data_IF_972062987300
#
_entry.id   IF_972062987300
#
_cell.length_a   1.000
_cell.length_b   1.000
_cell.length_c   1.000
_cell.angle_alpha   90.00
_cell.angle_beta   90.00
_cell.angle_gamma   90.00
#
_symmetry.space_group_name_H-M   'P 1'
#
loop_
_entity.id
_entity.type
_entity.pdbx_description
1 polymer ?
#
# COMPACT_ATOMS: atom_id res chain seq x y z
N UNK A 1 0.05 3.86 7.78
CA UNK A 1 0.74 3.31 7.16
C UNK A 1 0.03 2.85 5.78
N UNK A 2 0.34 3.45 4.78
CA UNK A 2 -0.46 3.57 3.77
C UNK A 2 -0.26 1.91 3.26
N UNK A 3 -1.47 0.99 3.15
CA UNK A 3 -1.37 -0.23 2.28
C UNK A 3 -2.14 0.01 0.61
N UNK A 4 -2.38 -1.15 0.33
CA UNK A 4 -2.80 -1.07 -1.35
C UNK A 4 -3.44 0.44 -1.83
N UNK A 5 -5.00 0.12 -1.14
CA UNK A 5 -6.09 1.21 -1.56
C UNK A 5 -5.40 2.35 -0.89
N UNK A 6 -4.71 2.86 -0.29
CA UNK A 6 -3.95 3.93 -0.22
C UNK A 6 -3.35 4.24 -1.57
N UNK A 7 -2.60 3.46 -1.61
CA UNK A 7 -1.45 3.54 -2.84
C UNK A 7 -1.95 3.53 -4.08
N UNK A 8 -2.80 2.87 -4.29
CA UNK A 8 -3.77 2.68 -5.35
C UNK A 8 -4.41 3.85 -5.70
N UNK A 9 -4.65 4.90 -4.68
CA UNK A 9 -5.66 6.17 -4.87
C UNK A 9 -5.07 7.41 -5.16
N UNK A 10 -3.59 7.31 -4.36
CA UNK A 10 -2.83 8.08 -4.40
C UNK A 10 -2.21 7.72 -6.38
N UNK A 11 -1.82 6.83 -6.62
CA UNK A 11 -1.63 6.30 -8.18
C UNK A 11 -2.69 6.92 -9.09
N UNK A 12 -4.02 6.71 -9.01
CA UNK A 12 -4.68 7.04 -9.77
C UNK A 12 -5.07 8.44 -10.08
N UNK A 13 -4.88 9.03 -8.91
CA UNK A 13 -4.44 11.08 -8.96
C UNK A 13 -3.86 11.18 -9.69
N UNK A 14 -2.20 10.47 -9.40
CA UNK A 14 -1.36 10.95 -9.86
C UNK A 14 -1.02 11.15 -11.53
N UNK A 15 -1.65 9.92 -12.03
CA UNK A 15 -1.96 9.62 -13.08
C UNK A 15 -3.13 10.41 -14.15
N UNK A 16 -4.08 11.41 -13.24
CA UNK A 16 -4.58 12.39 -13.99
C UNK A 16 -4.13 14.17 -13.97
N UNK A 17 -2.63 13.86 -12.98
CA UNK A 17 -1.93 15.04 -13.21
C UNK A 17 -0.57 15.30 -13.68
N UNK A 18 -0.03 13.70 -14.01
CA UNK A 18 1.27 13.58 -14.32
C UNK A 18 1.34 13.34 -16.09
N UNK A 19 0.66 11.96 -16.18
CA UNK A 19 1.19 11.55 -17.89
C UNK A 19 0.06 11.93 -18.90
N UNK A 20 0.83 12.45 -19.78
CA UNK A 20 2.08 12.75 -20.15
C UNK A 20 2.82 14.16 -19.54
N UNK A 21 3.93 14.46 -18.73
CA UNK A 21 4.58 15.69 -18.55
C UNK A 21 6.05 15.02 -18.16
N UNK A 22 7.00 16.29 -18.25
CA UNK A 22 8.15 16.03 -18.05
C UNK A 22 8.36 16.57 -16.93
N UNK A 23 9.33 15.43 -15.83
CA UNK A 23 10.16 15.99 -14.69
C UNK A 23 10.96 16.71 -15.24
N UNK A 24 11.42 17.95 -14.46
CA UNK A 24 12.70 19.07 -15.04
C UNK A 24 13.69 18.48 -13.96
N UNK A 25 13.53 17.98 -12.24
CA UNK A 25 14.42 18.41 -11.47
C UNK A 25 13.77 17.45 -10.62
N UNK A 26 14.75 16.34 -9.73
CA UNK A 26 14.55 15.86 -8.35
C UNK A 26 15.51 16.70 -7.39
N UNK A 27 15.01 17.19 -6.48
CA UNK A 27 15.51 18.03 -5.28
C UNK A 27 15.33 17.35 -4.93
N UNK A 28 16.88 16.76 -3.54
CA UNK A 28 16.83 15.77 -2.28
C UNK A 28 17.07 16.80 -1.29
N UNK A 29 15.56 17.10 -0.66
CA UNK A 29 15.56 17.71 0.64
C UNK A 29 16.34 17.29 1.75
N UNK A 30 16.35 16.00 1.83
CA UNK A 30 17.36 15.51 3.13
C UNK A 30 17.71 13.69 2.44
N UNK A 31 18.84 14.03 2.92
CA UNK A 31 19.95 12.93 2.35
C UNK A 31 19.68 11.48 2.37
N UNK A 32 19.40 10.45 1.51
CA UNK A 32 19.60 9.33 1.80
C UNK A 32 17.98 8.88 1.59
N UNK A 33 17.15 10.05 1.15
CA UNK A 33 15.51 9.63 0.76
C UNK A 33 15.58 9.27 -0.75
N UNK A 34 16.62 9.75 -1.63
CA UNK A 34 16.56 9.41 -3.11
C UNK A 34 17.79 8.26 -3.23
N UNK A 35 17.43 7.16 -3.93
CA UNK A 35 18.79 6.62 -4.33
C UNK A 35 18.57 6.34 -5.76
N UNK A 36 19.58 6.34 -6.41
CA UNK A 36 19.93 6.51 -7.77
C UNK A 36 21.83 5.86 -7.93
N UNK A 37 21.82 4.16 -7.53
CA UNK A 37 23.07 3.94 -7.46
C UNK A 37 23.62 4.14 -8.84
N UNK A 38 23.07 4.20 -9.94
CA UNK A 38 23.68 3.87 -11.57
C UNK A 38 23.86 5.00 -11.83
N UNK A 39 23.32 6.36 -11.08
CA UNK A 39 23.13 7.67 -11.81
C UNK A 39 22.24 7.67 -13.26
N UNK A 40 21.53 7.33 -13.13
CA UNK A 40 20.75 7.27 -14.40
C UNK A 40 19.80 8.31 -14.76
N UNK A 41 19.51 9.19 -13.47
CA UNK A 41 18.99 10.25 -13.65
C UNK A 41 19.54 11.07 -14.24
N UNK A 42 18.72 11.61 -15.70
CA UNK A 42 19.24 12.49 -16.66
C UNK A 42 17.73 13.74 -17.21
N UNK A 43 18.00 14.77 -16.56
CA UNK A 43 16.38 15.77 -16.88
C UNK A 43 16.74 16.19 -18.27
N UNK A 44 15.65 16.66 -18.86
CA UNK A 44 14.14 16.09 -18.70
C UNK A 44 14.05 14.59 -19.13
N UNK A 45 13.00 14.09 -18.43
CA UNK A 45 12.66 12.95 -18.78
C UNK A 45 10.68 12.86 -18.47
N UNK A 46 9.88 12.25 -19.54
CA UNK A 46 8.90 11.93 -19.52
C UNK A 46 8.28 10.66 -18.48
N UNK A 47 7.16 11.65 -17.77
CA UNK A 47 6.84 9.65 -17.04
C UNK A 47 5.64 9.85 -18.04
N UNK A 48 5.71 8.58 -18.55
CA UNK A 48 4.46 7.66 -19.57
C UNK A 48 3.11 7.36 -18.74
N UNK A 49 3.60 6.75 -17.27
CA UNK A 49 2.58 6.33 -16.75
C UNK A 49 3.16 6.22 -15.15
N UNK A 50 1.89 6.31 -13.80
CA UNK A 50 2.66 5.81 -13.05
C UNK A 50 1.47 4.49 -12.66
N UNK A 51 2.13 3.29 -12.34
CA UNK A 51 1.47 2.22 -11.80
C UNK A 51 2.10 1.81 -10.06
N UNK A 52 0.75 1.14 -9.58
CA UNK A 52 1.43 -0.05 -8.32
C UNK A 52 1.60 -0.96 -8.25
N UNK A 53 2.99 -1.02 -7.93
CA UNK A 53 2.81 -3.08 -7.70
C UNK A 53 3.08 -3.08 -5.68
N UNK A 54 2.01 -4.13 -5.44
CA UNK A 54 1.48 -3.74 -3.89
C UNK A 54 1.77 -2.39 -3.08
N UNK A 55 2.51 -1.89 -1.90
CA UNK A 55 2.20 -0.62 -1.45
C UNK A 55 3.67 0.01 -2.30
N UNK A 56 4.13 -0.17 -3.14
CA UNK A 56 4.70 0.81 -4.08
C UNK A 56 4.02 1.51 -5.03
N UNK A 57 4.99 2.90 -5.24
CA UNK A 57 4.19 3.91 -6.61
C UNK A 57 5.28 3.70 -7.34
N UNK A 58 4.86 3.49 -8.26
CA UNK A 58 6.03 3.13 -9.90
C UNK A 58 5.93 3.98 -11.14
N UNK A 59 6.69 4.93 -10.93
CA UNK A 59 6.81 5.85 -12.17
C UNK A 59 7.87 5.24 -12.97
N UNK A 60 6.95 5.22 -14.26
CA UNK A 60 7.42 4.32 -15.51
C UNK A 60 7.90 5.95 -16.73
N UNK A 61 9.04 5.95 -16.63
CA UNK A 61 9.36 6.85 -17.53
C UNK A 61 9.76 6.32 -19.03
N UNK A 62 9.60 7.77 -20.21
CA UNK A 62 10.62 6.87 -21.46
C UNK A 62 11.82 6.91 -21.23
N UNK A 63 13.15 6.92 -20.33
CA UNK A 63 13.91 6.21 -20.44
C UNK A 63 14.06 4.66 -19.98
N UNK A 64 15.25 4.24 -19.98
CA UNK A 64 15.64 3.08 -19.36
C UNK A 64 15.00 2.72 -17.98
N UNK A 65 15.15 3.51 -17.14
CA UNK A 65 14.77 3.52 -15.82
C UNK A 65 13.18 3.86 -15.19
N UNK A 66 13.14 3.39 -13.81
CA UNK A 66 11.99 3.44 -13.02
C UNK A 66 12.00 4.11 -11.57
N UNK A 67 11.02 5.14 -11.60
CA UNK A 67 11.13 5.57 -10.16
C UNK A 67 10.00 5.07 -8.83
N UNK A 68 10.83 4.27 -8.24
CA UNK A 68 9.79 3.37 -7.15
C UNK A 68 9.71 4.15 -6.09
N UNK A 69 8.51 4.56 -5.27
CA UNK A 69 8.68 5.16 -3.91
C UNK A 69 7.49 3.88 -3.20
N UNK A 70 8.38 4.17 -2.05
CA UNK A 70 7.83 3.04 -0.95
C UNK A 70 7.03 4.23 0.32
N UNK A 71 6.18 5.02 0.42
CA UNK A 71 5.43 5.73 1.42
C UNK A 71 5.40 5.13 3.05
N UNK A 72 6.11 4.21 3.37
CA UNK A 72 5.92 3.11 4.54
C UNK A 72 4.79 3.60 5.57
N UNK A 73 5.67 4.57 6.87
CA UNK A 73 4.58 4.53 7.63
C UNK A 73 3.56 6.14 7.64
N UNK A 74 4.32 6.96 7.22
CA UNK A 74 4.34 8.54 7.41
C UNK A 74 4.46 8.96 6.43
N UNK A 75 4.80 8.30 4.85
CA UNK A 75 5.01 9.03 3.60
C UNK A 75 3.48 9.26 3.19
N UNK A 76 3.96 11.24 2.40
CA UNK A 76 2.85 11.43 1.42
C UNK A 76 4.01 11.63 0.46
N UNK A 77 2.31 11.78 -0.64
CA UNK A 77 2.26 12.40 -1.81
C UNK A 77 1.87 13.24 -1.96
N UNK A 78 2.47 14.89 -2.23
CA UNK A 78 1.68 15.61 -2.17
C UNK A 78 1.75 16.55 -3.64
N UNK A 79 0.75 16.93 -4.35
CA UNK A 79 0.75 17.71 -5.36
C UNK A 79 0.39 19.29 -5.27
N UNK A 80 1.20 20.39 -5.52
CA UNK A 80 1.47 21.72 -5.60
C UNK A 80 1.63 22.48 -6.30
N UNK A 81 0.68 23.29 -7.09
CA UNK A 81 1.13 24.55 -8.05
C UNK A 81 1.70 25.35 -7.96
N UNK A 82 1.76 25.98 -6.50
CA UNK A 82 3.09 26.72 -5.57
C UNK A 82 3.62 25.64 -4.99
N UNK A 83 4.99 25.70 -5.16
CA UNK A 83 5.46 25.09 -3.94
C UNK A 83 5.58 25.70 -2.20
N UNK A 84 4.60 25.44 -1.55
CA UNK A 84 4.97 25.31 -0.34
C UNK A 84 6.05 25.82 0.42
N UNK A 85 6.54 27.53 1.03
CA UNK A 85 7.87 27.49 1.81
C UNK A 85 7.89 26.66 3.07
N UNK A 86 6.57 26.41 3.68
CA UNK A 86 6.11 25.67 5.07
C UNK A 86 6.41 23.99 4.87
N UNK A 87 6.80 23.80 4.20
CA UNK A 87 7.15 21.84 4.28
C UNK A 87 8.15 21.49 5.18
N UNK A 88 8.01 21.26 6.30
CA UNK A 88 8.92 21.27 7.12
C UNK A 88 9.23 19.70 7.24
N UNK A 89 8.48 18.75 6.52
CA UNK A 89 8.73 17.59 6.52
C UNK A 89 8.84 16.63 5.02
N UNK A 90 8.97 18.13 3.84
CA UNK A 90 9.68 17.55 2.89
C UNK A 90 11.00 17.17 2.69
N UNK A 91 11.21 16.10 2.20
CA UNK A 91 12.29 14.72 1.93
C UNK A 91 12.60 15.13 0.77
N UNK A 92 11.76 15.06 -0.51
CA UNK A 92 12.38 15.47 -1.85
C UNK A 92 11.30 15.95 -2.55
N UNK A 93 11.44 17.02 -3.55
CA UNK A 93 10.35 17.45 -4.69
C UNK A 93 10.68 17.55 -5.95
N UNK A 94 10.27 16.67 -6.59
CA UNK A 94 10.15 16.74 -8.47
C UNK A 94 9.51 17.96 -8.41
N UNK A 95 10.36 18.22 -9.39
CA UNK A 95 9.38 19.92 -10.55
C UNK A 95 9.45 18.98 -11.85
N UNK A 96 7.93 19.35 -12.15
CA UNK A 96 7.54 19.54 -13.36
C UNK A 96 7.09 20.18 -14.24
N UNK A 97 7.29 20.13 -15.92
CA UNK A 97 6.80 21.45 -16.32
C UNK A 97 5.25 22.22 -16.37
N UNK A 98 5.14 22.95 -15.98
CA UNK A 98 4.48 23.87 -16.11
C UNK A 98 4.34 24.63 -14.86
N UNK A 99 5.46 24.39 -13.90
CA UNK A 99 5.95 25.36 -12.41
C UNK A 99 4.68 24.57 -11.54
N UNK A 100 4.44 23.33 -11.47
CA UNK A 100 3.82 22.39 -10.87
C UNK A 100 4.87 21.59 -9.43
N UNK A 101 4.53 21.03 -8.36
CA UNK A 101 6.07 20.44 -7.56
C UNK A 101 4.97 19.11 -7.24
N UNK A 102 5.70 17.99 -7.30
CA UNK A 102 5.16 16.77 -6.27
C UNK A 102 6.35 16.53 -5.38
N UNK A 103 5.58 17.08 -4.18
CA UNK A 103 6.47 16.99 -2.78
C UNK A 103 6.03 15.66 -1.88
N UNK A 104 7.48 14.99 -2.00
CA UNK A 104 7.31 13.53 -0.84
C UNK A 104 7.43 13.83 0.63
N UNK A 105 6.52 14.19 1.42
CA UNK A 105 6.63 14.47 2.59
C UNK A 105 6.69 12.66 3.31
N UNK A 106 7.16 13.25 4.50
CA UNK A 106 7.25 12.03 5.21
C UNK A 106 7.91 12.34 6.74
N UNK A 107 6.98 12.44 7.87
CA UNK A 107 7.77 12.14 9.43
C UNK A 107 8.42 11.62 9.40
N UNK A 108 8.57 10.57 9.83
CA UNK A 108 9.49 9.86 9.93
C UNK A 108 10.64 9.14 9.20
N UNK A 109 10.75 9.41 7.94
CA UNK A 109 11.66 9.98 6.90
C UNK A 109 12.11 7.82 6.83
N UNK A 110 11.42 7.21 7.00
CA UNK A 110 11.45 5.70 6.96
C UNK A 110 11.29 5.94 5.33
N UNK A 111 10.73 5.99 4.33
CA UNK A 111 10.32 6.21 2.82
C UNK A 111 10.80 6.28 2.32
N UNK A 112 11.07 6.13 1.05
CA UNK A 112 12.08 5.64 -0.05
C UNK A 112 11.73 6.02 -1.08
N UNK A 113 12.21 6.55 -1.99
CA UNK A 113 13.14 6.61 -3.72
C UNK A 113 13.67 6.04 -4.21
N UNK A 114 13.67 5.03 -5.14
CA UNK A 114 14.64 4.17 -5.66
C UNK A 114 14.43 4.27 -7.35
N UNK A 115 15.93 4.89 -7.78
CA UNK A 115 15.48 4.96 -9.33
C UNK A 115 16.23 3.84 -9.46
N UNK A 116 15.84 2.91 -10.48
CA UNK A 116 16.43 1.91 -10.63
C UNK A 116 16.18 1.09 -12.94
N UNK A 117 17.37 0.73 -13.16
CA UNK A 117 16.68 0.31 -14.50
C UNK A 117 15.63 -0.77 -14.26
N UNK A 118 14.98 -0.11 -15.72
CA UNK A 118 14.22 -1.04 -15.83
C UNK A 118 14.55 -2.55 -15.62
N UNK A 119 15.22 -3.08 -16.35
CA UNK A 119 16.44 -4.32 -16.17
C UNK A 119 16.32 -5.19 -14.97
N UNK A 120 16.51 -4.24 -14.07
CA UNK A 120 16.37 -4.44 -12.25
C UNK A 120 14.94 -4.58 -11.66
N UNK A 121 13.95 -3.69 -12.47
CA UNK A 121 12.48 -4.01 -11.81
C UNK A 121 11.94 -5.29 -11.30
N UNK A 122 12.14 -6.59 -12.64
CA UNK A 122 11.93 -7.13 -11.86
C UNK A 122 12.21 -8.16 -11.04
N UNK A 123 13.73 -8.19 -10.52
CA UNK A 123 14.42 -8.64 -9.49
C UNK A 123 13.83 -7.59 -8.11
N UNK A 124 13.94 -6.72 -8.45
CA UNK A 124 13.41 -5.54 -7.13
C UNK A 124 12.32 -6.15 -6.66
N UNK A 125 11.35 -6.78 -7.35
CA UNK A 125 9.95 -6.99 -7.07
C UNK A 125 9.59 -8.31 -7.14
N UNK A 126 10.62 -9.26 -7.10
CA UNK A 126 10.64 -10.76 -7.26
C UNK A 126 10.11 -11.74 -6.19
N UNK A 127 10.48 -10.59 -4.72
CA UNK A 127 10.03 -11.25 -3.55
C UNK A 127 8.85 -10.90 -2.98
N UNK A 128 8.05 -10.17 -4.29
CA UNK A 128 6.83 -9.49 -3.54
C UNK A 128 5.28 -10.81 -4.42
N UNK A 129 4.62 -11.12 -3.28
CA UNK A 129 3.43 -12.03 -3.72
C UNK A 129 2.49 -11.72 -4.64
N UNK A 130 1.44 -12.55 -5.13
CA UNK A 130 0.09 -12.04 -6.19
C UNK A 130 -0.47 -10.78 -6.24
N UNK A 131 -1.00 -9.75 -7.06
CA UNK A 131 -1.33 -8.77 -6.83
C UNK A 131 -2.94 -9.59 -5.93
N UNK A 132 -3.56 -8.85 -4.82
CA UNK A 132 -5.00 -9.78 -4.50
C UNK A 132 -6.18 -9.49 -5.73
N UNK A 133 -6.09 -8.09 -5.86
CA UNK A 133 -7.07 -8.26 -6.74
C UNK A 133 -6.89 -8.52 -8.59
N UNK A 134 -5.69 -9.66 -8.27
CA UNK A 134 -5.49 -10.18 -9.91
C UNK A 134 -5.85 -11.24 -9.97
N UNK A 135 -5.90 -12.39 -10.87
CA UNK A 135 -6.61 -13.69 -11.10
C UNK A 135 -6.10 -14.51 -10.53
N UNK A 136 -3.94 -13.90 -10.64
CA UNK A 136 -3.39 -14.96 -9.90
C UNK A 136 -3.82 -15.18 -8.27
N UNK A 137 -4.16 -14.69 -7.87
CA UNK A 137 -4.54 -14.52 -6.07
C UNK A 137 -6.08 -14.91 -6.12
N UNK A 138 -5.64 -16.52 -6.30
CA UNK A 138 -6.86 -17.00 -5.90
C UNK A 138 -6.54 -18.06 -4.85
N UNK A 139 -7.91 -19.29 -5.50
CA UNK A 139 -7.35 -19.96 -3.83
C UNK A 139 -6.10 -21.30 -4.00
N UNK A 140 -5.98 -21.67 -5.44
CA UNK A 140 -4.67 -22.76 -5.34
C UNK A 140 -3.60 -21.73 -5.25
N UNK A 141 -3.28 -20.77 -5.41
CA UNK A 141 -2.04 -20.15 -5.20
C UNK A 141 -1.85 -20.00 -3.92
N UNK A 142 -3.28 -19.24 -3.20
CA UNK A 142 -3.10 -19.32 -1.98
C UNK A 142 -2.98 -20.43 -1.01
N UNK A 143 -3.50 -21.67 -1.33
CA UNK A 143 -2.95 -23.20 -0.94
C UNK A 143 -2.13 -23.36 -0.87
N UNK A 144 -0.86 -23.51 -1.82
CA UNK A 144 0.10 -23.44 -1.80
C UNK A 144 1.31 -22.56 -1.33
N UNK A 145 1.10 -21.38 -0.91
CA UNK A 145 0.93 -20.18 -0.52
C UNK A 145 1.42 -20.53 1.38
N UNK A 146 0.40 -21.06 1.91
CA UNK A 146 0.11 -21.91 2.98
C UNK A 146 0.59 -22.80 3.13
N UNK A 147 0.96 -23.54 2.63
CA UNK A 147 1.27 -25.33 2.93
C UNK A 147 2.53 -24.67 3.86
N UNK A 148 2.23 -26.18 4.50
CA UNK A 148 3.17 -26.12 6.45
C UNK A 148 3.31 -25.08 6.82
N UNK A 149 2.41 -23.76 6.49
CA UNK A 149 2.71 -22.30 7.64
C UNK A 149 1.96 -22.77 8.60
N UNK A 150 2.70 -23.10 9.78
CA UNK A 150 1.61 -23.13 11.19
C UNK A 150 1.53 -22.01 11.65
N UNK A 151 1.91 -21.01 11.23
CA UNK A 151 2.08 -19.34 11.84
C UNK A 151 0.66 -18.81 11.44
N UNK A 152 -0.23 -17.85 12.54
CA UNK A 152 -1.32 -18.04 12.76
C UNK A 152 -1.73 -17.01 10.97
N UNK A 153 -3.02 -17.43 10.69
CA UNK A 153 -3.21 -16.87 9.53
C UNK A 153 -2.97 -15.56 8.72
N UNK A 154 -3.28 -14.28 10.07
CA UNK A 154 -3.40 -13.18 10.08
C UNK A 154 -2.30 -12.41 9.62
N UNK A 155 -0.65 -13.51 10.52
CA UNK A 155 0.82 -13.17 9.95
C UNK A 155 1.00 -13.50 8.84
N UNK A 156 0.42 -14.79 8.09
CA UNK A 156 1.01 -14.83 6.95
C UNK A 156 0.36 -14.08 5.81
N UNK A 157 -0.96 -13.44 6.05
CA UNK A 157 -1.47 -12.42 5.01
C UNK A 157 -0.78 -11.03 5.23
N UNK A 158 0.13 -10.83 6.08
CA UNK A 158 0.50 -9.57 6.41
C UNK A 158 2.16 -9.45 5.91
N UNK A 159 2.81 -10.89 5.65
CA UNK A 159 3.26 -10.77 4.24
C UNK A 159 3.72 -10.81 3.11
N UNK A 160 4.54 -9.70 2.57
CA UNK A 160 4.16 -9.16 1.02
C UNK A 160 4.76 -10.05 0.63
N UNK A 161 5.29 -11.24 0.77
CA UNK A 161 5.92 -12.68 -0.34
C UNK A 161 4.32 -13.41 -0.40
N UNK A 162 3.64 -13.09 0.43
CA UNK A 162 2.56 -14.39 0.46
C UNK A 162 1.31 -13.36 -0.90
N UNK A 163 0.98 -12.04 -0.26
CA UNK A 163 0.37 -11.72 -1.05
C UNK A 163 0.92 -10.00 -0.87
N UNK A 164 0.54 -9.15 -2.05
CA UNK A 164 1.21 -7.67 -2.15
C UNK A 164 -0.08 -6.92 -1.55
N UNK A 165 0.69 -5.65 -1.14
CA UNK A 165 -0.17 -4.65 -0.42
C UNK A 165 -1.05 -5.09 0.52
N UNK A 166 -1.70 -5.88 1.26
CA UNK A 166 -1.79 -6.13 2.41
C UNK A 166 -0.84 -5.77 3.69
N UNK A 167 -1.91 -5.02 4.95
CA UNK A 167 -1.44 -4.49 5.94
C UNK A 167 -2.48 -4.97 6.97
N UNK A 168 -2.21 -4.26 8.09
CA UNK A 168 -2.79 -4.34 9.35
C UNK A 168 -4.35 -4.21 9.70
N UNK A 169 -4.95 -3.02 8.87
CA UNK A 169 -6.05 -2.82 8.53
C UNK A 169 -6.89 -3.54 7.85
N UNK A 170 -6.67 -3.81 6.61
CA UNK A 170 -7.14 -4.62 5.73
C UNK A 170 -7.73 -5.62 5.90
N UNK A 171 -6.05 -6.32 6.44
CA UNK A 171 -6.42 -7.88 7.08
C UNK A 171 -6.98 -8.33 7.96
N UNK A 172 -7.40 -7.09 9.45
CA UNK A 172 -8.53 -7.47 10.48
C UNK A 172 -9.59 -7.47 9.64
N UNK A 173 -9.99 -7.12 8.81
CA UNK A 173 -11.36 -6.22 8.15
C UNK A 173 -11.98 -7.88 7.23
N UNK A 174 -10.74 -8.06 6.20
CA UNK A 174 -11.02 -8.87 5.43
C UNK A 174 -11.40 -10.30 6.29
N UNK A 175 -10.30 -10.70 7.62
CA UNK A 175 -11.14 -11.89 8.15
C UNK A 175 -11.90 -12.22 9.30
N UNK A 176 -12.45 -10.79 9.22
CA UNK A 176 -13.91 -10.75 9.97
C UNK A 176 -14.96 -10.55 9.17
N UNK A 177 -14.72 -10.22 7.87
CA UNK A 177 -15.77 -10.63 6.48
C UNK A 177 -15.52 -12.15 6.34
N UNK A 178 -14.74 -13.12 6.26
CA UNK A 178 -14.62 -13.92 6.30
C UNK A 178 -15.07 -15.18 7.17
N UNK A 179 -15.18 -14.37 8.42
CA UNK A 179 -16.03 -15.08 9.26
C UNK A 179 -14.31 -15.79 10.04
N UNK A 180 -13.21 -16.05 10.15
CA UNK A 180 -12.17 -16.87 10.55
C UNK A 180 -11.59 -16.06 11.28
N UNK A 181 -10.96 -16.77 12.41
CA UNK A 181 -10.15 -16.42 13.50
C UNK A 181 -8.99 -16.04 13.05
N UNK A 182 -8.19 -15.00 13.63
CA UNK A 182 -6.62 -14.10 12.86
C UNK A 182 -5.48 -15.44 13.53
N UNK A 183 -5.84 -16.23 14.62
CA UNK A 183 -5.27 -17.09 15.56
C UNK A 183 -5.28 -18.56 14.74
N UNK A 184 -6.29 -18.20 14.25
CA UNK A 184 -6.31 -19.68 12.97
C UNK A 184 -5.03 -20.14 12.48
N UNK A 185 -4.31 -21.41 12.37
CA UNK A 185 -2.92 -21.55 11.86
C UNK A 185 -3.46 -21.60 10.09
N UNK A 186 -2.58 -21.24 9.40
CA UNK A 186 -2.56 -20.89 8.33
C UNK A 186 -2.42 -22.21 7.13
N UNK A 187 -1.77 -23.19 7.56
CA UNK A 187 -2.14 -24.70 6.79
C UNK A 187 -3.13 -25.32 7.68
N UNK A 188 -4.26 -25.24 8.55
CA UNK A 188 -4.92 -25.73 8.86
C UNK A 188 -6.47 -25.22 8.43
N UNK A 189 -6.60 -24.17 6.81
CA UNK A 189 -7.41 -23.64 6.22
C UNK A 189 -8.11 -24.65 5.42
N UNK A 190 -9.60 -25.28 5.82
CA UNK A 190 -9.67 -25.58 4.73
C UNK A 190 -10.03 -24.95 3.31
N UNK A 191 -10.55 -25.73 2.02
CA UNK A 191 -11.05 -25.22 0.78
C UNK A 191 -11.92 -23.89 1.17
N UNK A 192 -12.88 -24.14 1.53
CA UNK A 192 -14.32 -23.17 1.85
C UNK A 192 -13.74 -21.95 2.19
N UNK A 193 -12.18 -21.77 3.24
CA UNK A 193 -12.04 -20.96 4.37
C UNK A 193 -11.42 -20.16 3.25
N UNK A 194 -10.21 -20.63 2.72
CA UNK A 194 -9.22 -20.47 1.82
C UNK A 194 -10.35 -19.44 0.52
N UNK A 195 -11.62 -20.03 -0.20
CA UNK A 195 -12.56 -19.37 -1.16
C UNK A 195 -13.23 -18.19 -0.42
N UNK A 196 -13.49 -17.71 0.80
CA UNK A 196 -14.07 -16.70 1.82
C UNK A 196 -12.59 -15.87 1.69
N UNK A 197 -11.58 -15.95 2.11
CA UNK A 197 -10.23 -15.42 2.32
C UNK A 197 -10.18 -14.52 1.15
N UNK A 198 -10.48 -15.38 -0.02
CA UNK A 198 -9.88 -14.70 -1.21
C UNK A 198 -10.97 -13.59 -2.17
N UNK A 199 -12.10 -14.17 -1.85
CA UNK A 199 -13.26 -13.41 -2.09
C UNK A 199 -13.51 -12.11 -1.23
N UNK A 200 -13.45 -12.03 0.15
CA UNK A 200 -13.30 -10.82 1.12
C UNK A 200 -12.17 -10.03 0.97
N UNK A 201 -11.26 -10.79 0.52
CA UNK A 201 -10.18 -9.74 0.24
C UNK A 201 -9.93 -9.02 -0.77
N UNK A 202 -11.04 -9.87 -2.15
CA UNK A 202 -10.99 -8.46 -3.18
C UNK A 202 -12.06 -7.64 -2.58
N UNK A 203 -13.23 -8.20 -1.98
CA UNK A 203 -14.34 -6.88 -1.71
C UNK A 203 -13.56 -6.00 -1.03
N UNK A 204 -13.10 -6.20 0.17
CA UNK A 204 -12.91 -4.87 1.06
C UNK A 204 -11.64 -4.23 0.27
N UNK A 205 -10.63 -4.23 -0.66
CA UNK A 205 -9.79 -3.78 -0.97
C UNK A 205 -10.37 -2.96 -2.01
N UNK A 206 -11.35 -3.84 -3.09
CA UNK A 206 -12.27 -2.94 -4.31
C UNK A 206 -13.21 -1.57 -2.85
N UNK A 207 -13.31 -1.88 -2.18
CA UNK A 207 -14.66 -1.19 -1.62
C UNK A 207 -13.61 0.10 -1.07
N UNK A 208 -12.37 -0.35 -0.56
CA UNK A 208 -11.44 0.49 0.16
C UNK A 208 -10.87 1.58 -1.08
N UNK A 209 -10.40 0.83 -1.96
CA UNK A 209 -9.78 2.20 -3.40
C UNK A 209 -11.49 2.63 -3.50
N UNK A 210 -12.53 2.36 -3.87
CA UNK A 210 -13.79 3.06 -4.34
C UNK A 210 -13.70 4.28 -3.42
N UNK A 211 -13.50 4.03 -2.02
CA UNK A 211 -13.87 4.83 -1.00
C UNK A 211 -12.09 5.97 -0.46
N UNK A 212 -11.74 5.90 -1.53
CA UNK A 212 -9.76 6.43 -1.38
C UNK A 212 -9.03 6.48 -0.64
N UNK A 213 -9.06 4.91 0.15
CA UNK A 213 -8.54 4.24 1.19
C UNK A 213 -9.00 4.86 3.09
N UNK A 214 -8.00 4.46 4.03
CA UNK A 214 -8.65 4.59 5.23
C UNK A 214 -7.49 6.02 6.07
N UNK A 215 -7.99 7.01 6.36
CA UNK A 215 -7.39 7.95 7.12
C UNK A 215 -7.72 7.33 8.68
N UNK A 216 -6.38 7.31 9.40
CA UNK A 216 -6.82 6.78 10.83
C UNK A 216 -5.87 7.89 11.79
N UNK A 217 -4.62 8.04 10.77
CA UNK A 217 -3.52 9.25 11.26
C UNK A 217 -2.91 10.00 10.17
N UNK A 218 -1.92 9.67 9.43
CA UNK A 218 -1.49 10.73 8.85
C UNK A 218 -1.61 10.30 6.92
N UNK A 219 -2.04 9.16 7.04
CA UNK A 219 -2.79 9.01 5.33
C UNK A 219 -3.04 10.89 4.99
N UNK A 220 -2.86 10.91 3.73
CA UNK A 220 -3.82 12.01 2.97
C UNK A 220 -3.67 11.37 1.57
N UNK A 221 -4.53 12.12 0.83
CA UNK A 221 -4.39 11.78 -1.14
C UNK A 221 -3.51 12.59 -1.23
N UNK A 222 -3.37 13.00 -2.55
CA UNK A 222 -2.47 13.96 -3.04
C UNK A 222 -2.98 15.25 -3.48
N UNK A 223 -4.03 15.90 -3.25
CA UNK A 223 -4.80 16.82 -2.79
C UNK A 223 -4.90 16.95 -1.36
N UNK A 224 -4.51 16.22 0.13
CA UNK A 224 -4.09 16.23 1.08
C UNK A 224 -5.76 16.08 2.18
N UNK A 225 -6.62 15.62 0.97
CA UNK A 225 -7.76 15.18 1.49
C UNK A 225 -7.54 13.92 2.26
N UNK A 226 -8.55 13.28 2.94
CA UNK A 226 -8.54 12.50 4.01
C UNK A 226 -9.14 11.54 2.86
N UNK A 227 -8.79 9.81 3.39
CA UNK A 227 -9.81 8.90 2.85
C UNK A 227 -11.21 8.92 3.66
N UNK A 228 -12.04 7.69 2.82
CA UNK A 228 -13.30 8.10 3.58
C UNK A 228 -13.48 6.38 3.58
N UNK A 229 -13.04 5.52 3.79
CA UNK A 229 -13.23 4.08 4.31
C UNK A 229 -13.08 3.87 5.90
N UNK A 230 -12.55 4.34 6.53
CA UNK A 230 -12.35 4.50 8.06
C UNK A 230 -13.73 4.19 8.94
N UNK A 231 -14.64 5.47 7.94
CA UNK A 231 -16.26 5.17 8.33
C UNK A 231 -17.00 3.45 8.07
N UNK A 232 -16.21 2.87 7.14
CA UNK A 232 -16.77 1.03 6.50
C UNK A 232 -16.07 0.45 7.37
N UNK A 233 -14.75 0.78 8.74
CA UNK A 233 -14.87 -0.39 9.30
C UNK A 233 -14.97 -1.54 10.13
N UNK A 234 -15.20 -2.03 10.30
CA UNK A 234 -16.09 -2.96 11.11
C UNK A 234 -15.64 -3.89 12.42
N UNK A 235 -13.89 -3.93 12.99
CA UNK A 235 -13.55 -4.51 13.82
C UNK A 235 -12.27 -3.01 14.14
N UNK A 236 -11.65 -3.08 13.13
CA UNK A 236 -10.34 -2.31 13.09
C UNK A 236 -10.55 -0.98 14.26
N UNK A 237 -9.65 -0.83 15.03
CA UNK A 237 -10.38 0.12 16.26
C UNK A 237 -11.10 0.68 16.70
N UNK A 238 -12.30 -0.44 17.12
CA UNK A 238 -13.97 -0.49 17.01
C UNK A 238 -13.53 -1.34 18.58
N UNK A 239 -14.90 -1.18 19.28
CA UNK A 239 -15.29 -1.70 19.82
C UNK A 239 -15.97 -2.41 20.49
N UNK A 240 -17.15 -2.58 19.64
CA UNK A 240 -18.42 -3.68 18.73
C UNK A 240 -17.98 -4.47 17.32
N UNK A 241 -18.45 -4.91 17.02
CA UNK A 241 -18.60 -5.49 15.62
C UNK A 241 -20.23 -4.88 15.31
N UNK A 242 -20.71 -5.10 14.44
CA UNK A 242 -21.91 -4.83 13.73
C UNK A 242 -22.70 -5.38 14.28
N UNK A 243 -22.90 -6.32 14.39
CA UNK A 243 -23.37 -7.45 15.38
C UNK A 243 -23.96 -7.26 17.04
N UNK A 244 -22.78 -5.99 17.05
CA UNK A 244 -23.17 -5.53 18.67
C UNK A 244 -22.00 -6.24 19.92
N UNK A 245 -21.80 -7.48 18.50
CA UNK A 245 -20.50 -7.84 19.91
C UNK A 245 -19.55 -7.72 20.04
N UNK A 246 -18.41 -7.88 21.54
CA UNK A 246 -17.70 -7.33 22.01
C UNK A 246 -16.00 -7.60 20.90
N UNK A 247 -15.32 -6.31 20.72
CA UNK A 247 -13.82 -6.60 19.71
C UNK A 247 -12.82 -7.22 20.57
N UNK A 248 -12.42 -8.01 20.44
CA UNK A 248 -10.94 -8.60 21.13
C UNK A 248 -9.66 -7.38 20.50
N UNK A 249 -8.97 -7.60 21.36
CA UNK A 249 -7.72 -6.86 21.17
C UNK A 249 -6.36 -7.68 21.69
N UNK A 250 -6.12 -8.75 20.87
CA UNK A 250 -4.41 -9.34 20.89
C UNK A 250 -3.62 -8.37 20.27
N UNK A 251 -2.06 -9.17 20.60
CA UNK A 251 -0.80 -8.37 20.22
C UNK A 251 -0.29 -9.93 18.66
N UNK A 252 -0.56 -10.01 18.07
CA UNK A 252 0.04 -11.07 16.94
C UNK A 252 1.69 -10.27 15.92
N UNK A 253 2.69 -10.96 16.18
CA UNK A 253 3.86 -10.37 15.39
C UNK A 253 4.40 -8.75 15.26
N UNK A 254 4.14 -8.20 16.81
CA UNK A 254 4.35 -7.07 17.24
C UNK A 254 3.12 -6.31 17.15
N UNK A 255 1.79 -6.28 16.22
CA UNK A 255 1.18 -5.35 15.46
C UNK A 255 -0.44 -6.03 16.66
N UNK A 256 -0.81 -4.97 16.73
CA UNK A 256 -2.19 -4.78 17.34
C UNK A 256 -3.27 -5.73 16.26
N UNK A 257 -4.25 -6.51 16.60
CA UNK A 257 -5.20 -7.77 15.77
C UNK A 257 -6.27 -7.18 16.59
N UNK A 258 -7.21 -6.53 16.06
CA UNK A 258 -8.86 -6.85 16.70
C UNK A 258 -9.76 -7.19 15.66
N UNK A 259 -10.26 -8.26 16.19
CA UNK A 259 -11.57 -8.91 15.84
C UNK A 259 -12.46 -9.34 17.10
N UNK A 260 -13.34 -10.12 16.34
CA UNK A 260 -15.00 -10.55 17.16
C UNK A 260 -14.60 -12.38 17.38
N UNK A 261 -14.65 -12.54 18.50
CA UNK A 261 -14.44 -13.72 19.20
C UNK A 261 -15.75 -14.46 18.49
N UNK A 262 -16.64 -13.97 18.64
CA UNK A 262 -18.09 -14.97 18.49
C UNK A 262 -18.21 -14.97 17.17
N UNK A 263 -17.91 -13.77 15.99
CA UNK A 263 -18.05 -14.28 14.98
C UNK A 263 -17.41 -14.81 13.72
N UNK A 264 -15.84 -15.35 14.59
CA UNK A 264 -14.77 -15.73 13.73
C UNK A 264 -14.06 -16.88 14.72
N UNK A 265 -14.27 -18.35 13.43
CA UNK A 265 -13.52 -18.92 14.13
C UNK A 265 -13.09 -19.86 13.51
#
# INVERSE_FOLDING_TARGET
>A
MPELPEVQTITDELNKILPPRNIISLKELRPGTARDPESLLKFPFLIEKVVRRGKYIVFETNRNFSIIIHLRMTGKIIYEENLSQNRKHARSVFDYEKSGHIVFDDIRTFGKIDIISDKNTEEFFARIGAEPLSDEFNVSYLKDKLKRRKAPIKNVLLEQKTVAGLGNIYVCELLYRAGISPEKKADSLKTNELQKITEKTKEVLKEAVRENGTTISDYARVDEKKGNFQNFLRVYQKNFCPKNHKISKIKQAGRSTYFCPECQK
#
